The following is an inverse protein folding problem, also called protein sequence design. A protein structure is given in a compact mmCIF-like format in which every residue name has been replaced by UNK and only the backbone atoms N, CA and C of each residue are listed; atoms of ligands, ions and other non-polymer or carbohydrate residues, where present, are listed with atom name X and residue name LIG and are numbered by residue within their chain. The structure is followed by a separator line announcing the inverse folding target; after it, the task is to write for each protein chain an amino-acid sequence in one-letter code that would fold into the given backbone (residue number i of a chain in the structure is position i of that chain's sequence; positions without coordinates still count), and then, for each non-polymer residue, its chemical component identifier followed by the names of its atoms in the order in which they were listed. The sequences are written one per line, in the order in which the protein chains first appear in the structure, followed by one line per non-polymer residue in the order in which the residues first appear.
data_IF_731768844810
#
_entry.id   IF_731768844810
#
_cell.length_a   1.000
_cell.length_b   1.000
_cell.length_c   1.000
_cell.angle_alpha   90.00
_cell.angle_beta   90.00
_cell.angle_gamma   90.00
#
_symmetry.space_group_name_H-M   'P 1'
#
loop_
_entity.id
_entity.type
_entity.pdbx_description
1 polymer ?
#
# COMPACT_ATOMS: atom_id res chain seq x y z
N UNK A 1 47.02 4.59 -43.74
CA UNK A 1 46.72 5.55 -42.28
C UNK A 1 45.10 6.09 -42.78
N UNK A 2 44.66 6.85 -42.04
CA UNK A 2 43.63 7.75 -41.73
C UNK A 2 44.55 8.93 -41.07
N UNK A 3 44.23 10.09 -41.21
CA UNK A 3 44.54 11.95 -40.71
C UNK A 3 43.30 12.70 -40.69
N UNK A 4 42.72 13.15 -39.93
CA UNK A 4 41.39 14.40 -39.55
C UNK A 4 42.15 15.71 -40.22
N UNK A 5 41.45 16.01 -41.42
CA UNK A 5 42.48 17.41 -41.85
C UNK A 5 41.23 18.59 -41.30
N UNK A 6 39.96 18.18 -40.95
CA UNK A 6 39.39 19.56 -40.13
C UNK A 6 38.14 18.92 -39.81
N UNK A 7 37.26 19.29 -39.44
CA UNK A 7 36.38 18.76 -38.64
C UNK A 7 35.30 17.62 -39.36
N UNK A 8 35.57 17.73 -40.76
CA UNK A 8 34.57 17.47 -42.12
C UNK A 8 34.77 16.40 -42.66
N UNK A 9 36.33 16.66 -42.66
CA UNK A 9 37.19 15.55 -43.58
C UNK A 9 37.82 14.96 -43.51
N UNK A 10 38.11 13.79 -43.77
CA UNK A 10 39.05 12.31 -43.65
C UNK A 10 39.90 12.56 -44.28
N UNK A 11 41.12 12.33 -44.31
CA UNK A 11 42.48 12.28 -45.35
C UNK A 11 42.88 10.53 -45.37
N UNK A 12 42.66 9.30 -45.93
CA UNK A 12 42.63 8.35 -46.22
C UNK A 12 43.84 7.55 -46.63
N UNK A 13 44.66 7.13 -46.58
CA UNK A 13 45.82 6.41 -47.37
C UNK A 13 45.94 4.79 -47.54
N UNK A 14 45.82 4.16 -48.73
CA UNK A 14 46.27 2.67 -48.65
C UNK A 14 47.82 2.65 -49.40
N UNK A 15 48.61 1.51 -49.32
CA UNK A 15 49.28 1.30 -49.74
C UNK A 15 49.08 0.30 -51.06
N UNK A 16 49.64 0.62 -52.68
CA UNK A 16 49.49 0.00 -53.53
C UNK A 16 50.82 -0.45 -54.23
N UNK A 17 50.65 -1.15 -55.43
CA UNK A 17 51.98 -1.78 -55.69
C UNK A 17 52.42 -0.61 -56.59
N UNK A 18 53.71 -0.45 -55.96
CA UNK A 18 54.21 1.34 -56.60
C UNK A 18 54.18 2.14 -55.88
N UNK A 19 53.52 2.11 -54.93
CA UNK A 19 53.04 3.91 -54.26
C UNK A 19 51.98 3.73 -53.13
N UNK A 20 51.71 5.13 -52.81
CA UNK A 20 50.45 4.83 -52.37
C UNK A 20 48.99 5.80 -52.75
N UNK A 21 47.86 5.21 -52.67
CA UNK A 21 46.64 6.13 -52.84
C UNK A 21 46.02 7.02 -51.63
N UNK A 22 45.73 7.87 -52.08
CA UNK A 22 44.99 8.85 -50.82
C UNK A 22 43.95 9.73 -51.34
N UNK A 23 42.55 9.61 -50.29
CA UNK A 23 41.40 10.04 -50.71
C UNK A 23 41.08 11.07 -49.95
N UNK A 24 40.30 11.83 -49.98
CA UNK A 24 39.46 12.49 -49.60
C UNK A 24 38.28 12.11 -48.84
N UNK A 25 37.61 11.82 -47.78
CA UNK A 25 36.05 11.11 -47.35
C UNK A 25 35.32 12.48 -46.52
N UNK A 26 34.68 12.90 -47.34
CA UNK A 26 33.41 14.20 -46.59
C UNK A 26 32.78 13.09 -45.02
N UNK A 27 32.83 13.31 -44.18
CA UNK A 27 31.91 13.25 -43.17
C UNK A 27 31.27 14.08 -42.28
N UNK A 28 30.67 14.88 -43.00
CA UNK A 28 30.01 16.25 -42.91
C UNK A 28 28.68 15.67 -41.99
N UNK A 29 27.47 14.72 -43.00
CA UNK A 29 26.82 13.98 -42.87
C UNK A 29 26.79 13.36 -41.21
N UNK A 30 28.10 12.50 -40.99
CA UNK A 30 27.92 11.61 -40.15
C UNK A 30 27.92 12.43 -39.03
N UNK A 31 29.28 13.88 -38.62
CA UNK A 31 29.00 14.64 -37.47
C UNK A 31 27.55 14.75 -37.10
N UNK A 32 27.06 15.44 -38.02
CA UNK A 32 25.72 16.12 -37.64
C UNK A 32 24.78 15.18 -37.29
N UNK A 33 24.53 13.76 -37.53
CA UNK A 33 23.82 12.86 -37.18
C UNK A 33 24.17 12.05 -35.49
N UNK A 34 25.86 12.20 -35.34
CA UNK A 34 26.32 12.16 -33.85
C UNK A 34 25.88 13.35 -33.05
N UNK A 35 25.56 14.30 -33.65
CA UNK A 35 25.13 15.63 -32.43
C UNK A 35 23.79 15.20 -32.34
N UNK A 36 23.03 15.05 -33.36
CA UNK A 36 21.64 14.97 -33.30
C UNK A 36 21.26 13.33 -32.00
N UNK A 37 21.99 12.33 -32.23
CA UNK A 37 22.19 11.17 -31.32
C UNK A 37 22.46 11.67 -30.28
N UNK A 38 23.82 12.12 -29.93
CA UNK A 38 23.99 13.01 -28.65
C UNK A 38 22.86 13.93 -27.99
N UNK A 39 21.98 14.72 -28.56
CA UNK A 39 21.04 15.51 -28.05
C UNK A 39 19.86 14.62 -27.74
N UNK A 40 19.41 13.51 -28.50
CA UNK A 40 18.55 12.87 -28.34
C UNK A 40 18.75 11.99 -27.03
N UNK A 41 20.13 11.64 -27.30
CA UNK A 41 20.36 10.68 -25.63
C UNK A 41 20.16 12.06 -24.96
N UNK A 42 20.50 12.75 -24.47
CA UNK A 42 20.43 13.81 -23.25
C UNK A 42 18.56 14.38 -23.26
N UNK A 43 18.05 14.20 -24.10
CA UNK A 43 16.84 14.45 -24.05
C UNK A 43 15.70 13.22 -23.21
N UNK A 44 15.97 12.34 -24.00
CA UNK A 44 15.60 11.10 -23.53
C UNK A 44 15.94 10.28 -21.82
N UNK A 45 17.17 10.84 -21.64
CA UNK A 45 17.66 11.11 -20.18
C UNK A 45 16.92 11.35 -19.37
N UNK A 46 16.87 12.85 -19.70
CA UNK A 46 15.72 14.05 -19.08
C UNK A 46 14.80 13.03 -18.81
N UNK A 47 13.97 12.80 -19.86
CA UNK A 47 12.39 12.84 -19.88
C UNK A 47 12.34 11.20 -19.25
N UNK A 48 13.16 10.15 -19.36
CA UNK A 48 13.26 9.43 -18.36
C UNK A 48 13.38 9.24 -16.84
N UNK A 49 14.34 10.19 -16.95
CA UNK A 49 14.22 10.96 -15.35
C UNK A 49 12.92 11.66 -14.81
N UNK A 50 12.49 11.96 -15.46
CA UNK A 50 11.12 12.45 -14.87
C UNK A 50 9.55 11.68 -15.08
N UNK A 51 10.00 11.15 -16.08
CA UNK A 51 8.53 10.17 -15.65
C UNK A 51 9.05 9.07 -14.77
N UNK A 52 10.39 8.49 -14.21
CA UNK A 52 10.63 8.03 -12.79
C UNK A 52 10.34 8.60 -11.56
N UNK A 53 10.50 10.28 -11.77
CA UNK A 53 9.61 11.01 -10.21
C UNK A 53 8.31 10.66 -10.12
N UNK A 54 7.42 11.18 -11.32
CA UNK A 54 6.21 11.29 -11.54
C UNK A 54 5.33 9.68 -11.49
N UNK A 55 6.07 8.63 -11.71
CA UNK A 55 5.60 7.32 -11.04
C UNK A 55 5.83 7.31 -9.28
N UNK A 56 7.18 7.51 -8.98
CA UNK A 56 7.19 7.67 -7.76
C UNK A 56 6.18 8.55 -6.82
N UNK A 57 6.26 9.68 -7.45
CA UNK A 57 4.79 10.60 -6.55
C UNK A 57 3.48 9.89 -6.87
N UNK A 58 3.14 9.28 -7.93
CA UNK A 58 2.06 8.94 -7.70
C UNK A 58 1.49 7.86 -7.29
N UNK A 59 2.81 6.92 -7.15
CA UNK A 59 2.72 5.65 -6.02
C UNK A 59 2.79 6.40 -4.41
N UNK A 60 3.50 6.98 -4.50
CA UNK A 60 3.03 7.62 -3.14
C UNK A 60 1.29 8.48 -2.57
N UNK A 61 1.23 9.19 -3.95
CA UNK A 61 -0.48 9.59 -3.51
C UNK A 61 -1.43 8.05 -3.70
N UNK A 62 -1.18 7.26 -4.40
CA UNK A 62 -2.10 6.26 -4.39
C UNK A 62 -1.57 5.51 -3.04
N UNK A 63 -1.10 5.39 -2.46
CA UNK A 63 -0.86 4.90 -0.98
C UNK A 63 -1.11 5.51 0.15
N UNK A 64 -1.29 6.80 0.11
CA UNK A 64 -2.19 7.80 0.77
C UNK A 64 -3.46 7.61 0.70
N UNK A 65 -4.08 7.90 -0.75
CA UNK A 65 -5.38 7.54 -0.94
C UNK A 65 -6.20 6.39 -0.61
N UNK A 66 -5.48 5.58 -0.63
CA UNK A 66 -5.68 4.15 0.16
C UNK A 66 -6.30 4.49 1.81
N UNK A 67 -4.48 4.53 2.60
CA UNK A 67 -4.67 4.71 3.80
C UNK A 67 -5.51 5.69 4.15
N UNK A 68 -5.81 6.69 3.74
CA UNK A 68 -6.92 7.37 3.75
C UNK A 68 -8.76 6.84 3.76
N UNK A 69 -8.93 6.23 2.54
CA UNK A 69 -10.12 5.32 2.56
C UNK A 69 -10.33 4.63 3.63
N UNK A 70 -9.29 4.06 4.03
CA UNK A 70 -9.52 2.82 5.36
C UNK A 70 -9.91 3.44 6.59
N UNK A 71 -9.01 4.66 6.63
CA UNK A 71 -9.37 5.69 8.08
C UNK A 71 -11.05 6.03 7.98
N UNK A 72 -11.68 6.34 6.74
CA UNK A 72 -12.52 6.81 6.50
C UNK A 72 -14.05 5.52 6.88
N UNK A 73 -13.41 4.95 6.09
CA UNK A 73 -14.13 3.31 6.36
C UNK A 73 -14.33 2.84 8.40
N UNK A 74 -12.89 2.90 8.35
CA UNK A 74 -12.95 2.70 10.04
C UNK A 74 -13.81 3.29 10.81
N UNK A 75 -13.58 4.81 10.79
CA UNK A 75 -14.24 5.86 11.39
C UNK A 75 -15.90 6.01 11.25
N UNK A 76 -16.79 5.77 9.99
CA UNK A 76 -17.97 5.61 10.04
C UNK A 76 -18.14 4.37 10.88
N UNK A 77 -17.44 3.35 10.70
CA UNK A 77 -18.19 2.03 11.32
C UNK A 77 -17.96 2.19 12.89
N UNK A 78 -16.66 2.86 13.43
CA UNK A 78 -16.51 2.48 14.65
C UNK A 78 -16.84 4.13 15.78
N UNK A 79 -17.56 4.92 14.58
CA UNK A 79 -18.13 6.09 15.64
C UNK A 79 -18.56 6.13 16.12
N UNK A 80 -20.30 4.81 15.83
CA UNK A 80 -21.58 5.12 16.56
C UNK A 80 -20.57 4.58 18.02
N UNK A 81 -19.75 3.21 17.71
CA UNK A 81 -19.73 2.52 19.24
C UNK A 81 -18.91 3.58 20.02
N UNK A 82 -18.06 4.08 19.56
CA UNK A 82 -17.18 5.01 20.06
C UNK A 82 -17.77 6.09 21.03
N UNK A 83 -18.89 6.12 20.60
CA UNK A 83 -20.33 7.37 21.23
C UNK A 83 -20.51 6.79 22.32
N UNK A 84 -20.97 5.46 21.84
CA UNK A 84 -21.77 4.73 23.09
C UNK A 84 -20.94 4.30 23.68
N UNK A 85 -19.37 4.10 24.20
CA UNK A 85 -18.65 3.71 25.08
C UNK A 85 -18.45 5.42 25.90
N UNK A 86 -18.26 6.39 25.37
CA UNK A 86 -18.42 7.75 26.30
C UNK A 86 -19.48 7.69 27.23
N UNK A 87 -20.65 7.13 26.20
CA UNK A 87 -21.85 7.57 27.10
C UNK A 87 -21.72 6.55 28.26
N UNK A 88 -21.42 5.33 27.93
CA UNK A 88 -21.27 4.32 29.28
C UNK A 88 -20.22 4.94 30.01
N UNK A 89 -19.17 5.32 29.83
CA UNK A 89 -17.67 5.65 30.80
C UNK A 89 -18.48 6.87 31.47
N UNK A 90 -19.59 8.05 30.89
CA UNK A 90 -20.08 9.39 32.02
C UNK A 90 -21.41 8.34 32.22
N UNK A 91 -22.24 7.31 32.72
CA UNK A 91 -22.92 6.96 33.43
C UNK A 91 -22.40 5.98 34.40
N UNK A 92 -20.83 5.32 34.25
CA UNK A 92 -20.26 4.75 34.95
C UNK A 92 -19.81 5.91 35.82
N UNK A 93 -19.54 6.96 35.96
CA UNK A 93 -18.79 7.94 36.72
C UNK A 93 -19.78 8.89 37.49
N UNK A 94 -21.07 8.43 37.19
CA UNK A 94 -22.45 9.07 38.04
C UNK A 94 -23.07 8.00 38.58
N UNK A 95 -22.79 6.48 38.19
CA UNK A 95 -23.38 5.56 38.81
C UNK A 95 -22.93 5.04 40.39
N UNK A 96 -23.97 4.78 41.27
CA UNK A 96 -23.55 3.70 42.35
C UNK A 96 -23.12 2.13 42.26
N UNK A 97 -22.05 2.33 43.11
CA UNK A 97 -20.93 1.02 43.22
C UNK A 97 -21.85 0.03 42.94
N UNK A 98 -22.90 -0.32 42.97
CA UNK A 98 -24.11 -1.12 42.59
C UNK A 98 -24.10 -1.52 41.32
N UNK A 99 -24.30 -0.34 40.40
CA UNK A 99 -24.44 -0.21 38.97
C UNK A 99 -23.16 -0.54 38.41
N UNK A 100 -21.79 -0.07 39.07
CA UNK A 100 -20.43 0.28 38.32
C UNK A 100 -20.08 -0.96 38.07
N UNK A 101 -20.43 -2.38 38.31
CA UNK A 101 -19.55 -3.32 37.89
C UNK A 101 -19.95 -4.09 36.68
N UNK A 102 -21.53 -3.54 36.40
CA UNK A 102 -22.29 -3.92 35.26
C UNK A 102 -21.87 -2.83 33.77
N UNK A 103 -21.94 -1.48 34.28
CA UNK A 103 -21.52 -0.87 33.80
C UNK A 103 -20.15 -1.23 32.59
N UNK A 104 -19.21 -1.26 33.86
CA UNK A 104 -18.23 -1.82 33.07
C UNK A 104 -17.91 -3.07 32.34
N UNK A 105 -18.62 -3.82 32.56
CA UNK A 105 -18.61 -5.18 31.70
C UNK A 105 -18.95 -4.69 29.82
N UNK A 106 -19.97 -3.51 30.01
CA UNK A 106 -20.44 -3.59 28.89
C UNK A 106 -19.83 -2.91 28.24
N UNK A 107 -18.81 -1.85 29.21
CA UNK A 107 -17.65 -1.23 28.58
C UNK A 107 -16.49 -2.00 27.78
N UNK A 108 -16.24 -3.39 29.29
CA UNK A 108 -15.41 -4.14 28.10
C UNK A 108 -15.46 -5.18 27.38
N UNK A 109 -17.17 -5.61 26.92
CA UNK A 109 -17.69 -5.97 26.24
C UNK A 109 -17.73 -5.49 24.61
N UNK A 110 -18.05 -3.29 24.22
CA UNK A 110 -17.52 -2.88 23.59
C UNK A 110 -16.45 -2.47 23.24
N UNK A 111 -15.46 -2.29 24.41
CA UNK A 111 -14.00 -2.40 24.01
C UNK A 111 -13.54 -3.51 23.20
N UNK A 112 -13.71 -4.68 23.41
CA UNK A 112 -13.37 -6.31 22.79
C UNK A 112 -13.85 -6.02 21.43
N UNK A 113 -15.15 -6.15 21.22
CA UNK A 113 -15.85 -6.01 19.96
C UNK A 113 -15.03 -4.28 19.06
N UNK A 114 -15.09 -3.64 19.39
CA UNK A 114 -14.33 -2.18 18.75
C UNK A 114 -12.99 -2.93 17.96
N UNK A 115 -12.12 -3.26 19.42
CA UNK A 115 -10.34 -4.16 18.86
C UNK A 115 -10.63 -4.60 17.77
N UNK A 116 -11.35 -5.87 18.00
CA UNK A 116 -11.77 -6.87 16.78
C UNK A 116 -12.37 -6.56 15.60
N UNK A 117 -13.33 -5.63 16.03
CA UNK A 117 -13.74 -5.57 14.68
C UNK A 117 -12.80 -4.40 13.78
N UNK A 118 -11.99 -3.80 14.25
CA UNK A 118 -11.28 -2.69 13.30
C UNK A 118 -10.02 -3.89 13.14
N UNK A 119 -9.47 -4.62 13.70
CA UNK A 119 -8.45 -5.81 13.35
C UNK A 119 -8.84 -6.83 12.28
N UNK A 120 -10.18 -7.17 12.05
CA UNK A 120 -11.10 -8.04 10.94
C UNK A 120 -10.89 -6.98 10.05
N UNK A 121 -11.27 -6.25 9.76
CA UNK A 121 -11.24 -5.04 9.16
C UNK A 121 -10.25 -4.70 8.25
N UNK A 122 -9.05 -4.33 8.86
CA UNK A 122 -7.29 -4.33 8.91
C UNK A 122 -7.23 -5.38 7.97
N UNK A 123 -7.70 -7.07 8.41
CA UNK A 123 -7.32 -8.23 7.22
C UNK A 123 -7.63 -7.96 5.96
N UNK A 124 -9.03 -7.73 5.83
CA UNK A 124 -9.62 -7.67 4.81
C UNK A 124 -9.19 -6.83 3.83
N UNK A 125 -9.06 -5.63 4.26
CA UNK A 125 -8.10 -4.72 3.08
C UNK A 125 -6.52 -5.21 2.74
N UNK A 126 -6.00 -6.03 3.34
CA UNK A 126 -4.36 -6.59 3.41
C UNK A 126 -4.53 -8.13 2.66
N UNK A 127 -5.59 -8.19 2.64
CA UNK A 127 -6.05 -10.43 2.35
C UNK A 127 -7.15 -10.26 2.01
N UNK A 128 -7.06 -10.80 0.77
CA UNK A 128 -8.70 -11.64 -0.10
C UNK A 128 -8.89 -13.15 0.66
N UNK A 129 -8.75 -13.49 1.62
CA UNK A 129 -8.41 -14.66 2.47
C UNK A 129 -7.48 -14.51 3.49
N UNK A 130 -8.28 -14.93 4.75
CA UNK A 130 -7.95 -15.13 5.96
C UNK A 130 -8.39 -16.29 6.35
N UNK A 131 -7.22 -16.86 7.62
CA UNK A 131 -7.36 -18.56 8.67
C UNK A 131 -9.03 -18.23 9.31
N UNK A 132 -9.75 -19.20 9.35
CA UNK A 132 -10.74 -19.11 10.27
C UNK A 132 -10.83 -19.06 11.78
N UNK A 133 -9.35 -18.91 11.98
CA UNK A 133 -8.70 -18.93 13.20
C UNK A 133 -8.98 -17.19 13.95
N UNK A 134 -8.78 -16.90 12.53
CA UNK A 134 -8.92 -14.79 12.81
C UNK A 134 -10.26 -14.55 13.46
N UNK A 135 -11.23 -15.12 12.65
CA UNK A 135 -12.51 -15.11 13.03
C UNK A 135 -12.82 -15.60 14.75
N UNK A 136 -12.62 -16.71 14.96
CA UNK A 136 -12.57 -17.22 15.86
C UNK A 136 -12.23 -17.10 17.09
N UNK A 137 -10.91 -16.38 17.24
CA UNK A 137 -10.11 -15.74 18.11
C UNK A 137 -10.71 -14.11 18.54
N UNK A 138 -11.37 -13.87 17.59
CA UNK A 138 -12.18 -12.39 17.52
C UNK A 138 -13.55 -12.38 18.50
N UNK A 139 -14.43 -14.07 18.17
CA UNK A 139 -15.63 -13.94 18.29
C UNK A 139 -15.02 -14.71 19.90
N UNK A 140 -14.17 -15.42 20.55
CA UNK A 140 -13.65 -15.89 21.54
C UNK A 140 -13.64 -14.89 22.73
N UNK A 141 -12.62 -13.75 22.28
CA UNK A 141 -12.53 -12.46 23.01
C UNK A 141 -13.44 -12.01 23.42
N UNK A 142 -14.57 -11.55 22.60
CA UNK A 142 -15.68 -11.18 22.99
C UNK A 142 -16.82 -12.04 23.63
N UNK A 143 -16.85 -13.37 23.28
CA UNK A 143 -17.55 -13.92 24.67
C UNK A 143 -16.92 -14.22 25.75
N UNK A 144 -15.96 -14.25 26.05
CA UNK A 144 -14.94 -13.64 27.36
C UNK A 144 -15.50 -12.54 27.97
N UNK A 145 -15.47 -11.52 27.33
CA UNK A 145 -16.16 -10.46 28.16
C UNK A 145 -17.32 -10.16 27.86
N UNK A 146 -18.50 -11.08 27.45
CA UNK A 146 -20.05 -11.10 27.44
C UNK A 146 -20.00 -12.36 28.66
N UNK A 147 -19.11 -12.93 29.17
CA UNK A 147 -19.34 -13.88 30.67
C UNK A 147 -18.72 -13.28 31.29
N UNK A 148 -17.60 -12.23 31.01
CA UNK A 148 -17.76 -10.97 32.28
C UNK A 148 -19.12 -10.51 32.76
N UNK A 149 -19.66 -9.73 31.66
CA UNK A 149 -20.71 -9.17 32.30
C UNK A 149 -22.20 -10.43 32.23
N UNK A 150 -21.96 -11.40 32.90
CA UNK A 150 -22.81 -12.27 33.08
C UNK A 150 -23.36 -13.27 32.10
N UNK A 151 -23.65 -12.81 31.03
CA UNK A 151 -24.05 -13.76 29.93
C UNK A 151 -23.25 -14.82 29.51
N UNK A 152 -23.71 -15.78 29.35
CA UNK A 152 -23.37 -17.24 29.21
C UNK A 152 -22.83 -17.89 27.56
N UNK A 153 -22.48 -18.02 26.92
CA UNK A 153 -22.52 -18.13 25.65
C UNK A 153 -21.33 -19.35 25.27
N UNK A 154 -21.89 -19.78 24.05
CA UNK A 154 -21.08 -20.89 23.29
C UNK A 154 -21.06 -20.81 22.21
N UNK A 155 -19.80 -21.18 21.77
CA UNK A 155 -19.32 -21.48 20.17
C UNK A 155 -18.75 -22.66 19.87
N UNK A 156 -19.37 -22.89 18.75
CA UNK A 156 -19.30 -24.40 17.84
C UNK A 156 -18.64 -24.25 16.88
N UNK A 157 -17.69 -24.42 15.88
CA UNK A 157 -17.33 -24.21 14.66
C UNK A 157 -16.29 -25.42 14.42
N UNK A 158 -16.21 -25.49 13.02
CA UNK A 158 -14.78 -25.96 12.25
C UNK A 158 -13.31 -25.24 12.26
N UNK A 159 -12.45 -25.91 12.37
CA UNK A 159 -11.33 -25.25 12.65
C UNK A 159 -10.34 -25.70 11.09
N UNK A 160 -9.71 -25.07 10.61
CA UNK A 160 -8.61 -25.39 9.58
C UNK A 160 -9.17 -24.32 7.87
N UNK A 161 -10.66 -23.87 7.89
CA UNK A 161 -11.08 -23.48 6.70
C UNK A 161 -10.57 -21.73 6.68
N UNK A 162 -10.36 -21.78 5.10
CA UNK A 162 -10.35 -20.34 4.30
C UNK A 162 -11.20 -19.69 4.51
N UNK A 163 -11.73 -18.26 4.82
CA UNK A 163 -13.05 -17.57 4.06
C UNK A 163 -12.30 -16.60 3.80
N UNK A 164 -13.31 -15.37 2.78
CA UNK A 164 -13.02 -14.01 2.36
C UNK A 164 -13.02 -13.10 3.44
N UNK A 165 -11.86 -12.75 3.53
CA UNK A 165 -11.77 -11.73 4.78
C UNK A 165 -12.76 -10.15 5.02
N UNK A 166 -13.56 -10.13 3.63
CA UNK A 166 -14.51 -9.21 3.88
C UNK A 166 -15.58 -10.03 4.77
N UNK A 167 -15.77 -11.57 4.10
CA UNK A 167 -17.01 -12.19 5.09
C UNK A 167 -17.15 -12.18 6.52
N UNK A 168 -15.55 -12.75 7.06
CA UNK A 168 -15.06 -12.46 8.18
C UNK A 168 -15.01 -10.94 8.91
N UNK A 169 -14.91 -10.26 8.37
CA UNK A 169 -15.18 -8.88 8.91
C UNK A 169 -16.96 -8.48 8.89
N UNK A 170 -17.52 -8.84 7.98
CA UNK A 170 -19.06 -8.93 7.76
C UNK A 170 -19.88 -9.57 9.10
N UNK A 171 -19.30 -10.70 9.02
CA UNK A 171 -20.34 -11.96 10.58
C UNK A 171 -19.89 -11.21 11.62
N UNK A 172 -18.51 -10.83 11.81
CA UNK A 172 -18.32 -10.10 13.41
C UNK A 172 -19.18 -8.46 13.44
N UNK A 173 -18.99 -8.06 12.58
CA UNK A 173 -20.07 -7.12 12.57
C UNK A 173 -21.19 -6.74 12.94
N UNK A 174 -22.30 -8.14 12.48
CA UNK A 174 -23.42 -7.78 12.21
C UNK A 174 -24.12 -8.78 14.32
#
# INVERSE_FOLDING_TARGET
GTVQLDENNLLRSAPVQGGYVMWQTDITELVENMERLKENRTELAERNYLEQQNYEVERKINALREKNRLYDLLQRQLAPQIIRMDQLLTRYRAAQEADKRQLLGQVAVLGAYLKRGANLMFLAQQHRYVPSAELRYALEESISSLELAGVECAMEGTQGARLPAETAAACYSR
#
